data_IF_255654918392
#
_entry.id   IF_255654918392
#
_cell.length_a   1.000
_cell.length_b   1.000
_cell.length_c   1.000
_cell.angle_alpha   90.00
_cell.angle_beta   90.00
_cell.angle_gamma   90.00
#
_symmetry.space_group_name_H-M   'P 1'
#
loop_
_entity.id
_entity.type
_entity.pdbx_description
1 polymer ?
#
# COMPACT_ATOMS: atom_id res chain seq x y z
N UNK A 1 -1.24 10.67 -15.19
CA UNK A 1 -1.80 10.41 -14.08
C UNK A 1 -1.44 10.88 -12.87
N UNK A 2 -0.91 12.67 -12.83
CA UNK A 2 -0.47 13.11 -11.75
C UNK A 2 -1.86 12.96 -10.63
N UNK A 3 -2.71 13.70 -11.06
CA UNK A 3 -4.02 14.02 -10.96
C UNK A 3 -4.76 13.01 -9.68
N UNK A 4 -4.48 11.64 -9.70
CA UNK A 4 -5.13 10.44 -9.11
C UNK A 4 -4.05 10.78 -7.89
N UNK A 5 -2.73 11.46 -7.72
CA UNK A 5 -1.89 11.64 -6.45
C UNK A 5 -2.18 12.66 -5.63
N UNK A 6 -2.75 13.21 -6.47
CA UNK A 6 -3.10 14.83 -5.42
C UNK A 6 -4.41 14.16 -4.32
N UNK A 7 -4.90 12.89 -4.92
CA UNK A 7 -5.83 12.12 -3.50
C UNK A 7 -5.22 12.58 -2.62
N UNK A 8 -4.09 11.77 -2.57
CA UNK A 8 -3.53 11.40 -1.54
C UNK A 8 -2.99 12.54 -0.84
N UNK A 9 -2.63 13.83 -0.99
CA UNK A 9 -1.76 14.80 -1.03
C UNK A 9 -2.37 16.12 -0.29
N UNK A 10 -4.09 15.99 0.13
CA UNK A 10 -5.11 16.40 0.90
C UNK A 10 -4.43 17.07 2.02
N UNK A 11 -4.94 18.04 2.40
CA UNK A 11 -4.94 18.18 3.83
C UNK A 11 -6.09 17.23 5.17
N UNK A 12 -6.99 16.90 4.62
CA UNK A 12 -8.05 16.39 5.17
C UNK A 12 -8.88 15.59 4.37
N UNK A 13 -9.48 14.46 4.43
CA UNK A 13 -10.68 13.81 3.89
C UNK A 13 -11.33 14.55 3.28
N UNK A 14 -12.28 15.24 3.61
CA UNK A 14 -13.54 16.23 2.83
C UNK A 14 -12.63 16.79 1.50
N UNK A 15 -11.34 17.42 1.39
CA UNK A 15 -10.67 17.84 0.42
C UNK A 15 -10.00 16.40 -0.44
N UNK A 16 -9.86 15.70 -0.05
CA UNK A 16 -9.97 14.15 -0.62
C UNK A 16 -10.78 13.91 -1.46
N UNK A 17 -12.15 13.74 -1.14
CA UNK A 17 -13.55 13.57 -1.45
C UNK A 17 -13.78 14.02 -3.00
N UNK A 18 -13.24 15.84 -2.71
CA UNK A 18 -13.68 16.72 -3.59
C UNK A 18 -12.98 16.58 -4.87
N UNK A 19 -11.75 16.20 -4.46
CA UNK A 19 -10.56 15.98 -5.86
C UNK A 19 -10.82 14.44 -6.07
N UNK A 20 -11.12 13.55 -5.39
CA UNK A 20 -11.60 12.25 -5.98
C UNK A 20 -12.78 12.19 -7.04
N UNK A 21 -13.70 13.02 -6.34
CA UNK A 21 -15.17 13.16 -7.34
C UNK A 21 -14.77 13.70 -8.89
N UNK A 22 -14.05 14.93 -8.76
CA UNK A 22 -13.28 15.63 -9.84
C UNK A 22 -12.58 14.71 -10.62
N UNK A 23 -12.00 13.29 -10.35
CA UNK A 23 -11.05 12.77 -11.21
C UNK A 23 -11.97 11.93 -11.43
N UNK A 24 -13.20 11.54 -10.84
CA UNK A 24 -14.21 10.45 -11.76
C UNK A 24 -15.06 10.74 -12.47
N UNK A 25 -15.37 12.61 -12.58
CA UNK A 25 -16.40 13.14 -13.46
C UNK A 25 -15.05 13.81 -14.96
N UNK A 26 -13.89 12.94 -14.52
CA UNK A 26 -12.77 13.25 -15.88
C UNK A 26 -12.77 12.48 -16.88
N UNK A 27 -13.16 11.31 -15.82
CA UNK A 27 -11.86 9.91 -16.24
C UNK A 27 -13.19 9.04 -16.86
N UNK A 28 -14.51 9.33 -16.20
CA UNK A 28 -15.86 8.44 -16.35
C UNK A 28 -15.85 7.53 -17.67
N UNK A 29 -15.85 8.48 -18.48
CA UNK A 29 -16.02 8.50 -19.96
C UNK A 29 -14.98 7.74 -20.78
N UNK A 30 -13.47 7.83 -20.59
CA UNK A 30 -13.10 7.35 -21.19
C UNK A 30 -12.20 5.50 -20.31
N UNK A 31 -12.91 5.86 -19.29
CA UNK A 31 -12.17 4.60 -18.08
C UNK A 31 -13.91 4.10 -17.16
N UNK A 32 -14.48 3.85 -17.59
CA UNK A 32 -15.76 3.54 -16.85
C UNK A 32 -15.71 2.56 -15.96
N UNK A 33 -15.34 1.32 -16.59
CA UNK A 33 -15.07 0.27 -15.42
C UNK A 33 -13.76 0.97 -14.37
N UNK A 34 -13.05 1.41 -14.62
CA UNK A 34 -12.14 1.81 -13.37
C UNK A 34 -12.56 2.80 -12.39
N UNK A 35 -13.61 3.53 -13.09
CA UNK A 35 -14.53 4.69 -12.09
C UNK A 35 -15.56 3.75 -11.24
N UNK A 36 -16.19 3.10 -11.54
CA UNK A 36 -17.09 2.28 -11.19
C UNK A 36 -16.25 1.30 -10.17
N UNK A 37 -15.42 0.61 -9.97
CA UNK A 37 -14.46 0.02 -9.33
C UNK A 37 -13.79 0.85 -8.21
N UNK A 38 -13.58 1.75 -8.30
CA UNK A 38 -13.14 3.15 -7.06
C UNK A 38 -14.14 3.38 -6.17
N UNK A 39 -15.28 3.37 -6.98
CA UNK A 39 -16.76 3.83 -6.48
C UNK A 39 -17.29 3.29 -5.58
N UNK A 40 -16.98 1.91 -5.44
CA UNK A 40 -17.26 0.58 -4.70
C UNK A 40 -16.64 0.77 -3.53
N UNK A 41 -15.11 0.57 -4.03
CA UNK A 41 -13.62 0.52 -2.60
C UNK A 41 -13.74 2.49 -2.47
N UNK A 42 -14.82 3.38 -2.68
CA UNK A 42 -14.30 4.74 -2.22
C UNK A 42 -14.06 4.78 -0.03
N UNK A 43 -15.24 3.85 0.32
CA UNK A 43 -14.77 4.17 1.50
C UNK A 43 -13.75 4.01 2.06
N UNK A 44 -13.06 2.58 1.92
CA UNK A 44 -11.74 2.18 2.07
C UNK A 44 -11.03 2.85 1.99
N UNK A 45 -10.90 3.42 0.22
CA UNK A 45 -9.55 4.30 -0.47
C UNK A 45 -9.29 5.04 0.61
N UNK A 46 -10.17 5.72 1.58
CA UNK A 46 -10.01 6.96 1.87
C UNK A 46 -9.59 6.77 3.44
N UNK A 47 -9.79 5.66 3.80
CA UNK A 47 -9.56 5.16 5.45
C UNK A 47 -8.00 5.97 5.94
N UNK A 48 -7.08 5.89 5.17
CA UNK A 48 -5.81 6.33 5.73
C UNK A 48 -5.45 7.67 6.38
N UNK A 49 -6.46 8.10 5.84
CA UNK A 49 -7.03 9.67 6.10
C UNK A 49 -7.24 9.73 7.67
N UNK A 50 -7.91 8.75 8.32
CA UNK A 50 -8.00 8.70 9.97
C UNK A 50 -7.10 8.75 10.75
N UNK A 51 -5.71 8.10 9.71
CA UNK A 51 -4.43 8.13 10.43
C UNK A 51 -3.71 9.17 10.73
N UNK A 52 -2.79 9.51 11.61
CA UNK A 52 -1.43 10.79 11.64
C UNK A 52 -0.89 10.82 10.57
N UNK A 53 -0.90 12.61 9.83
CA UNK A 53 -0.40 12.68 8.31
C UNK A 53 1.23 11.87 8.46
N UNK A 54 1.83 11.64 9.46
CA UNK A 54 3.67 11.13 9.19
C UNK A 54 3.39 9.71 9.13
N UNK A 55 1.92 9.09 9.31
CA UNK A 55 2.29 7.54 8.68
C UNK A 55 1.55 7.38 6.94
N UNK A 56 0.60 8.51 6.77
CA UNK A 56 -0.22 8.17 5.60
C UNK A 56 0.24 7.56 4.49
N UNK A 57 1.82 8.52 4.43
CA UNK A 57 2.65 7.54 2.59
C UNK A 57 3.06 6.40 3.38
N UNK A 58 2.84 6.01 4.34
CA UNK A 58 3.52 4.43 4.36
C UNK A 58 2.26 3.55 4.24
N UNK A 59 1.39 3.83 4.34
CA UNK A 59 -0.22 3.23 4.56
C UNK A 59 -0.56 3.30 2.52
N UNK A 60 -0.49 4.32 2.06
CA UNK A 60 -0.95 3.98 0.47
C UNK A 60 -0.28 4.34 -0.62
N UNK A 61 1.52 4.05 0.09
CA UNK A 61 2.58 3.59 -1.00
C UNK A 61 3.02 1.81 -1.06
N UNK A 62 2.89 1.85 -2.44
CA UNK A 62 3.15 0.50 -2.46
C UNK A 62 4.39 0.04 -2.82
N UNK A 63 5.51 1.05 -2.74
CA UNK A 63 6.81 0.98 -2.80
C UNK A 63 7.07 -0.59 -1.82
N UNK A 64 7.23 -0.52 -0.77
CA UNK A 64 7.43 -2.02 0.43
C UNK A 64 7.00 -2.75 -0.01
N UNK A 65 5.52 -3.38 -0.92
CA UNK A 65 5.17 -4.53 -1.14
C UNK A 65 5.74 -4.93 -2.76
N UNK A 66 5.96 -3.66 -3.09
CA UNK A 66 6.76 -3.52 -4.76
C UNK A 66 8.06 -3.77 -4.43
N UNK A 67 9.11 -3.58 -3.82
CA UNK A 67 10.11 -3.66 -3.22
C UNK A 67 10.24 -5.54 -2.81
N UNK A 68 9.11 -6.26 -2.23
CA UNK A 68 9.97 -7.35 -1.44
C UNK A 68 9.17 -8.35 -2.61
N UNK A 69 8.48 -8.11 -3.82
CA UNK A 69 7.68 -8.71 -4.64
C UNK A 69 8.77 -8.99 -5.62
N UNK A 70 9.65 -7.97 -6.01
CA UNK A 70 10.72 -7.15 -6.49
C UNK A 70 11.65 -8.46 -6.22
N UNK A 71 12.46 -8.20 -4.95
CA UNK A 71 13.45 -9.76 -4.34
C UNK A 71 13.07 -11.11 -4.95
N UNK A 72 11.30 -11.14 -4.57
CA UNK A 72 10.73 -12.68 -4.62
C UNK A 72 10.99 -12.90 -6.07
N UNK A 73 10.44 -12.17 -6.89
CA UNK A 73 10.72 -12.54 -8.62
C UNK A 73 11.67 -12.04 -9.02
N UNK A 74 12.98 -11.93 -8.30
CA UNK A 74 14.28 -12.01 -9.11
C UNK A 74 14.96 -13.41 -8.51
N UNK A 75 14.86 -13.57 -7.33
CA UNK A 75 15.18 -14.94 -6.67
C UNK A 75 14.54 -15.99 -7.19
N UNK A 76 12.86 -15.60 -7.74
CA UNK A 76 12.42 -17.31 -8.68
C UNK A 76 12.95 -17.20 -9.54
N UNK A 77 13.39 -16.02 -10.56
CA UNK A 77 13.78 -16.19 -11.97
C UNK A 77 14.73 -17.21 -12.95
N UNK A 78 15.75 -17.99 -11.29
CA UNK A 78 16.84 -18.77 -12.00
C UNK A 78 16.20 -20.41 -11.53
N UNK A 79 14.87 -20.58 -11.18
CA UNK A 79 13.67 -21.88 -10.64
C UNK A 79 13.39 -22.01 -12.39
N UNK A 80 13.23 -22.96 -12.96
CA UNK A 80 12.63 -23.26 -13.46
C UNK A 80 11.18 -23.89 -13.61
N UNK A 81 11.32 -24.69 -12.68
CA UNK A 81 10.24 -25.43 -11.61
C UNK A 81 10.22 -25.43 -10.39
N UNK A 82 9.24 -26.13 -9.39
CA UNK A 82 8.97 -26.25 -8.44
C UNK A 82 8.49 -27.56 -8.15
N UNK A 83 9.36 -28.56 -8.09
CA UNK A 83 8.89 -30.24 -8.07
C UNK A 83 7.46 -30.09 -7.09
N UNK A 84 7.52 -29.38 -6.12
CA UNK A 84 6.13 -30.02 -5.17
C UNK A 84 5.74 -28.57 -4.90
N UNK A 85 4.12 -27.79 -3.92
CA UNK A 85 3.87 -27.26 -3.48
C UNK A 85 4.51 -26.69 -1.86
N UNK A 86 5.56 -27.80 -1.41
CA UNK A 86 6.06 -27.76 0.02
C UNK A 86 7.10 -27.04 -0.82
N UNK A 87 8.12 -27.86 -1.90
CA UNK A 87 9.24 -26.61 -2.14
C UNK A 87 9.06 -25.52 -2.64
N UNK A 88 7.92 -24.51 -2.84
CA UNK A 88 7.51 -23.39 -3.02
C UNK A 88 7.37 -23.03 -1.98
N UNK A 89 6.49 -23.68 -1.12
CA UNK A 89 5.74 -22.76 -0.01
C UNK A 89 7.63 -22.53 1.29
N UNK A 90 8.54 -23.72 1.08
CA UNK A 90 10.13 -23.46 1.78
C UNK A 90 10.82 -22.33 0.97
N UNK A 91 10.28 -22.06 -0.22
CA UNK A 91 11.03 -21.02 -0.96
C UNK A 91 10.85 -19.78 -0.55
N UNK A 92 9.58 -19.32 -0.63
CA UNK A 92 8.74 -18.23 -0.15
C UNK A 92 9.12 -17.87 1.37
N UNK A 93 9.30 -18.99 2.47
CA UNK A 93 9.71 -18.87 3.73
C UNK A 93 10.97 -18.53 3.69
N UNK A 94 11.85 -18.59 2.86
CA UNK A 94 13.09 -18.52 2.98
C UNK A 94 13.31 -17.00 2.49
N UNK A 95 12.59 -16.35 1.84
CA UNK A 95 12.65 -15.32 1.48
C UNK A 95 11.70 -14.26 2.68
N UNK A 96 10.58 -14.24 3.21
CA UNK A 96 10.52 -13.81 4.03
C UNK A 96 11.03 -13.70 5.40
N UNK A 97 11.29 -14.78 5.82
CA UNK A 97 12.66 -14.86 6.77
C UNK A 97 13.33 -14.15 6.33
N UNK A 98 14.66 -14.12 5.40
CA UNK A 98 15.95 -13.08 5.30
C UNK A 98 15.16 -11.73 5.05
N UNK A 99 13.67 -11.29 4.72
CA UNK A 99 13.44 -10.22 4.49
C UNK A 99 13.38 -9.84 6.19
N UNK A 100 12.57 -10.37 6.86
CA UNK A 100 12.57 -10.02 8.47
C UNK A 100 13.73 -9.80 9.08
N UNK A 101 14.79 -10.82 8.62
CA UNK A 101 15.97 -10.45 9.18
C UNK A 101 16.92 -9.39 9.17
N UNK A 102 16.65 -8.61 8.08
CA UNK A 102 17.21 -7.20 7.41
C UNK A 102 16.63 -6.08 7.98
N UNK A 103 14.95 -6.36 7.64
CA UNK A 103 13.90 -5.35 8.22
C UNK A 103 13.98 -5.41 9.74
N UNK A 104 14.03 -5.93 10.79
CA UNK A 104 13.91 -6.62 12.12
C UNK A 104 13.87 -5.34 13.26
N UNK A 105 15.04 -4.61 13.08
CA UNK A 105 15.33 -3.21 13.78
C UNK A 105 14.22 -2.32 12.94
N UNK A 106 13.82 -2.30 12.25
CA UNK A 106 13.82 -1.21 11.25
C UNK A 106 12.39 -0.41 11.90
N UNK A 107 11.83 0.89 12.13
CA UNK A 107 10.91 1.50 12.56
C UNK A 107 10.35 1.64 10.71
N UNK A 108 9.14 1.63 10.49
CA UNK A 108 9.20 2.74 8.96
C UNK A 108 8.63 3.80 9.15
N UNK A 109 8.47 4.69 7.86
CA UNK A 109 8.67 6.08 8.09
C UNK A 109 7.45 6.56 8.85
N UNK A 110 7.40 7.72 9.63
CA UNK A 110 6.46 8.02 10.35
C UNK A 110 5.82 7.39 11.52
N UNK A 111 6.29 6.08 11.60
CA UNK A 111 5.78 5.73 12.77
C UNK A 111 6.31 5.64 13.86
N UNK A 112 7.63 5.58 14.15
CA UNK A 112 8.49 6.37 15.35
C UNK A 112 7.56 7.57 15.84
N UNK A 113 6.97 8.66 14.89
CA UNK A 113 7.00 9.98 15.22
C UNK A 113 5.49 9.89 16.18
N UNK A 114 4.69 8.88 16.28
CA UNK A 114 3.54 8.72 16.16
C UNK A 114 2.99 7.88 16.95
N UNK A 115 3.59 7.06 18.07
CA UNK A 115 3.90 5.64 18.63
C UNK A 115 2.68 5.78 19.87
N UNK A 116 3.00 7.05 20.64
CA UNK A 116 2.04 6.97 21.43
C UNK A 116 0.76 7.58 21.12
N UNK A 117 0.53 8.57 20.20
CA UNK A 117 -0.92 8.24 19.55
C UNK A 117 -1.61 7.29 18.97
N UNK A 118 -0.78 5.84 18.23
CA UNK A 118 -1.31 5.19 17.75
C UNK A 118 -1.65 4.15 18.81
N UNK A 119 -1.14 4.05 19.96
CA UNK A 119 -1.32 3.06 21.33
C UNK A 119 -2.38 3.41 21.88
N UNK A 120 -2.52 4.56 22.02
CA UNK A 120 -4.20 5.06 22.31
C UNK A 120 -4.91 5.09 21.40
N UNK A 121 -4.81 4.20 20.85
CA UNK A 121 -6.05 4.08 19.30
C UNK A 121 -6.85 2.41 19.84
N UNK A 122 -6.15 1.90 20.48
CA UNK A 122 -6.24 0.21 21.37
C UNK A 122 -6.87 0.46 23.01
N UNK A 123 -6.58 1.97 23.34
CA UNK A 123 -6.61 2.05 24.47
C UNK A 123 -8.42 2.22 24.76
#
# INVERSE_FOLDING_TARGET
MNEFKQIHQQANKAAAVDVLHAFYAKWDKSYNHVIRNLKDIEPDLLVFYNYPKQIRASIYSTNMIKSFNNVIKRKAKPKAEFPTEQSLDTFIGIQVMSYNDRYFNRIHKGFGQVQDTLESYFD
#
